data_IF_554215446024
#
_entry.id   IF_554215446024
#
_cell.length_a   1.000
_cell.length_b   1.000
_cell.length_c   1.000
_cell.angle_alpha   90.00
_cell.angle_beta   90.00
_cell.angle_gamma   90.00
#
_symmetry.space_group_name_H-M   'P 1'
#
loop_
_entity.id
_entity.type
_entity.pdbx_description
1 polymer ?
#
# COMPACT_ATOMS: atom_id res chain seq x y z
N UNK A 1 -19.64 18.69 2.13
CA UNK A 1 -18.95 17.61 2.89
C UNK A 1 -17.32 17.28 2.32
N UNK A 2 -16.62 18.75 2.78
CA UNK A 2 -15.17 18.48 1.61
C UNK A 2 -14.13 18.54 3.43
N UNK A 3 -14.75 18.37 4.06
CA UNK A 3 -14.38 18.16 5.26
C UNK A 3 -13.23 16.49 5.70
N UNK A 4 -12.77 16.14 5.11
CA UNK A 4 -12.23 14.43 5.01
C UNK A 4 -11.11 14.69 6.32
N UNK A 5 -10.19 15.13 6.51
CA UNK A 5 -9.26 15.49 7.41
C UNK A 5 -10.31 15.55 8.87
N UNK A 6 -10.96 16.63 9.08
CA UNK A 6 -11.88 16.72 10.31
C UNK A 6 -12.59 15.35 10.51
N UNK A 7 -13.33 14.75 9.97
CA UNK A 7 -13.88 13.58 9.94
C UNK A 7 -13.04 12.60 10.54
N UNK A 8 -11.50 12.30 9.86
CA UNK A 8 -11.11 11.52 10.22
C UNK A 8 -10.53 11.87 11.77
N UNK A 9 -10.15 13.04 12.06
CA UNK A 9 -9.44 13.69 13.59
C UNK A 9 -11.11 12.97 14.69
N UNK A 10 -11.91 13.34 14.26
CA UNK A 10 -13.56 13.06 14.85
C UNK A 10 -13.50 11.50 14.90
N UNK A 11 -13.68 10.80 13.75
CA UNK A 11 -13.84 9.32 14.11
C UNK A 11 -12.20 8.78 14.97
N UNK A 12 -11.16 9.19 14.95
CA UNK A 12 -10.28 8.56 15.74
C UNK A 12 -10.42 8.81 17.48
N UNK A 13 -11.63 10.23 17.67
CA UNK A 13 -11.51 10.73 19.29
C UNK A 13 -12.82 10.16 19.70
N UNK A 14 -13.31 9.72 19.02
CA UNK A 14 -14.71 9.20 18.96
C UNK A 14 -14.77 7.79 19.36
N UNK A 15 -13.73 7.29 18.36
CA UNK A 15 -13.59 5.63 18.18
C UNK A 15 -12.68 5.06 19.93
N UNK A 16 -12.73 5.76 20.72
CA UNK A 16 -11.98 5.38 21.92
C UNK A 16 -13.20 4.65 22.90
N UNK A 17 -14.04 6.07 22.99
CA UNK A 17 -15.52 5.96 24.00
C UNK A 17 -17.00 4.95 23.05
N UNK A 18 -16.76 4.42 22.06
CA UNK A 18 -17.93 3.68 21.23
C UNK A 18 -17.43 2.04 21.02
N UNK A 19 -18.57 1.98 21.36
CA UNK A 19 -18.81 -0.25 21.35
C UNK A 19 -18.42 0.23 19.88
N UNK A 20 -17.54 -1.56 19.51
CA UNK A 20 -17.28 -2.35 18.41
C UNK A 20 -19.02 -2.59 17.66
N UNK A 21 -19.78 -2.76 17.77
CA UNK A 21 -21.35 -2.64 16.95
C UNK A 21 -21.75 -1.25 16.26
N UNK A 22 -21.52 -0.21 17.72
CA UNK A 22 -21.91 1.07 16.84
C UNK A 22 -20.60 1.53 15.56
N UNK A 23 -19.79 1.07 16.27
CA UNK A 23 -18.37 1.79 15.08
C UNK A 23 -18.28 0.71 14.13
N UNK A 24 -18.78 -0.44 13.66
CA UNK A 24 -19.07 -1.11 12.88
C UNK A 24 -20.30 -0.67 11.65
N UNK A 25 -21.30 -0.11 12.30
CA UNK A 25 -22.62 0.29 11.86
C UNK A 25 -22.23 1.80 10.94
N UNK A 26 -21.24 2.42 11.82
CA UNK A 26 -20.66 3.60 11.87
C UNK A 26 -19.81 3.15 10.16
N UNK A 27 -19.34 2.53 10.13
CA UNK A 27 -18.29 2.01 9.20
C UNK A 27 -18.81 1.70 7.61
N UNK A 28 -20.26 0.67 8.15
CA UNK A 28 -21.09 0.29 7.18
C UNK A 28 -21.80 1.71 6.56
N UNK A 29 -22.06 3.03 7.08
CA UNK A 29 -22.45 4.56 6.75
C UNK A 29 -21.46 4.88 5.60
N UNK A 30 -20.42 4.93 6.27
CA UNK A 30 -18.87 5.94 5.49
C UNK A 30 -19.18 5.08 4.27
N UNK A 31 -19.11 3.47 4.17
CA UNK A 31 -19.35 2.51 3.00
C UNK A 31 -20.41 3.54 1.84
N UNK A 32 -21.11 3.31 2.64
CA UNK A 32 -22.89 3.86 1.79
C UNK A 32 -22.97 5.59 1.15
N UNK A 33 -21.72 6.54 1.82
CA UNK A 33 -21.50 7.56 1.63
C UNK A 33 -20.14 7.72 0.70
N UNK A 34 -19.32 6.46 0.27
CA UNK A 34 -18.17 6.77 -0.53
C UNK A 34 -17.11 7.16 0.04
N UNK A 35 -17.00 7.07 1.73
CA UNK A 35 -16.48 7.63 2.65
C UNK A 35 -15.17 6.10 2.42
N UNK A 36 -14.50 5.17 1.80
CA UNK A 36 -13.96 4.06 2.15
C UNK A 36 -13.12 4.54 3.22
N UNK A 37 -12.20 5.46 3.15
CA UNK A 37 -11.14 5.79 4.06
C UNK A 37 -11.80 5.60 5.34
N UNK A 38 -13.04 6.27 5.87
CA UNK A 38 -13.73 6.25 7.14
C UNK A 38 -14.48 5.00 7.03
N UNK A 39 -14.87 3.83 6.42
CA UNK A 39 -15.08 2.81 6.58
C UNK A 39 -13.60 1.50 6.92
N UNK A 40 -12.58 1.66 5.94
CA UNK A 40 -11.25 1.01 6.61
C UNK A 40 -10.90 1.53 7.55
N UNK A 41 -10.71 3.03 8.46
CA UNK A 41 -10.33 3.55 9.64
C UNK A 41 -11.44 2.53 10.68
N UNK A 42 -12.55 2.30 10.76
CA UNK A 42 -13.50 2.25 11.47
C UNK A 42 -13.57 0.86 11.41
N UNK A 43 -13.62 -0.22 10.47
CA UNK A 43 -13.36 -1.42 10.53
C UNK A 43 -11.93 -2.29 11.11
N UNK A 44 -11.13 -1.66 11.32
CA UNK A 44 -9.89 -1.33 11.50
C UNK A 44 -9.43 -1.50 13.14
N UNK A 45 -11.02 -0.24 14.00
CA UNK A 45 -10.80 -0.91 14.86
C UNK A 45 -11.66 -1.57 15.98
N UNK A 46 -12.63 -2.02 15.22
CA UNK A 46 -13.22 -3.00 15.41
C UNK A 46 -12.82 -4.32 15.62
N UNK A 47 -13.47 -5.42 16.45
CA UNK A 47 -12.80 -6.89 15.97
C UNK A 47 -14.13 -7.75 15.13
N UNK A 48 -14.60 -7.27 14.63
CA UNK A 48 -15.71 -7.64 13.37
C UNK A 48 -15.04 -8.05 12.04
N UNK A 49 -15.02 -9.31 11.50
CA UNK A 49 -13.96 -9.40 10.48
C UNK A 49 -14.40 -9.78 9.22
N UNK A 50 -16.06 -9.68 8.96
CA UNK A 50 -16.85 -10.60 8.41
C UNK A 50 -17.23 -9.67 6.75
N UNK A 51 -17.09 -8.36 7.08
CA UNK A 51 -16.97 -7.46 5.85
C UNK A 51 -15.58 -7.16 5.75
N UNK A 52 -15.28 -8.12 4.73
CA UNK A 52 -13.86 -7.61 3.91
C UNK A 52 -14.10 -6.91 2.56
N UNK A 53 -15.02 -6.63 1.92
CA UNK A 53 -14.87 -5.86 0.69
C UNK A 53 -15.19 -4.21 1.59
N UNK A 54 -15.87 -3.84 2.53
CA UNK A 54 -16.32 -2.79 3.26
C UNK A 54 -14.44 -2.20 3.78
N UNK A 55 -13.70 -3.67 4.60
CA UNK A 55 -12.07 -3.47 4.63
C UNK A 55 -11.33 -3.22 3.82
N UNK A 56 -11.11 -3.82 2.58
CA UNK A 56 -10.34 -3.74 1.45
C UNK A 56 -11.21 -3.51 0.15
N UNK A 57 -11.71 -2.05 0.46
CA UNK A 57 -12.41 -1.36 -1.04
C UNK A 57 -11.29 -1.25 -2.24
N UNK A 58 -11.72 -1.72 -3.43
CA UNK A 58 -10.66 -1.69 -4.26
C UNK A 58 -10.87 0.43 -4.59
N UNK A 59 -10.02 0.80 -4.32
CA UNK A 59 -9.59 2.45 -4.43
C UNK A 59 -8.85 2.50 -5.57
N UNK A 60 -9.48 3.60 -6.26
CA UNK A 60 -8.38 4.14 -7.67
C UNK A 60 -8.23 3.06 -8.82
N UNK A 61 -9.34 2.26 -9.11
CA UNK A 61 -9.23 1.09 -9.70
C UNK A 61 -8.40 1.30 -10.95
N UNK A 62 -9.09 2.31 -11.74
CA UNK A 62 -8.56 2.21 -13.42
C UNK A 62 -6.87 2.42 -13.96
N UNK A 63 -6.75 3.43 -12.31
CA UNK A 63 -5.11 3.57 -12.43
C UNK A 63 -4.31 2.35 -11.96
N UNK A 64 -4.73 1.65 -11.17
CA UNK A 64 -3.61 0.48 -10.66
C UNK A 64 -3.97 -0.24 -12.45
N UNK A 65 -5.19 -0.44 -13.12
CA UNK A 65 -5.12 -1.45 -13.78
C UNK A 65 -4.60 -1.12 -14.87
N UNK A 66 -4.05 0.61 -15.57
CA UNK A 66 -3.86 1.01 -16.06
C UNK A 66 -1.94 0.97 -16.37
N UNK A 67 -1.54 0.21 -15.09
CA UNK A 67 -0.20 -0.10 -14.73
C UNK A 67 0.02 -1.63 -14.13
N UNK A 68 -1.52 -2.14 -13.76
CA UNK A 68 -0.97 -3.41 -13.63
C UNK A 68 -0.75 -4.69 -14.64
N UNK A 69 -0.93 -4.13 -16.13
CA UNK A 69 -0.66 -4.90 -17.27
C UNK A 69 0.57 -5.10 -17.61
N UNK A 70 1.33 -4.48 -16.81
CA UNK A 70 3.09 -4.85 -17.39
C UNK A 70 3.24 -5.67 -16.17
N UNK A 71 2.97 -6.64 -16.11
CA UNK A 71 3.16 -7.99 -15.44
C UNK A 71 3.59 -7.57 -13.95
N UNK A 72 2.86 -6.62 -13.32
CA UNK A 72 2.89 -5.99 -11.70
C UNK A 72 1.01 -6.81 -11.69
N UNK A 73 1.29 -7.70 -10.55
CA UNK A 73 -0.02 -7.77 -9.49
C UNK A 73 -0.64 -6.81 -9.41
N UNK A 74 -2.35 -6.45 -9.78
CA UNK A 74 -3.00 -5.26 -8.82
C UNK A 74 -3.05 -5.05 -7.47
N UNK A 75 -3.17 -6.47 -7.31
CA UNK A 75 -3.24 -6.64 -5.57
C UNK A 75 -1.81 -6.00 -4.47
N UNK A 76 -1.33 -6.68 -5.44
CA UNK A 76 0.15 -6.06 -4.56
C UNK A 76 0.67 -4.26 -4.39
N UNK A 77 0.15 -3.76 -6.06
CA UNK A 77 0.05 -2.44 -5.79
C UNK A 77 -0.85 -2.19 -5.03
N UNK A 78 -2.18 -2.85 -4.60
CA UNK A 78 -3.10 -2.01 -3.59
C UNK A 78 -2.74 -2.25 -2.32
N UNK A 79 -2.40 -3.27 -2.07
CA UNK A 79 -1.37 -3.72 -0.62
C UNK A 79 -0.53 -2.57 -0.61
N UNK A 80 0.64 -2.52 -1.23
CA UNK A 80 1.29 -1.44 -0.95
C UNK A 80 0.89 0.25 -0.71
N UNK A 81 -0.53 0.70 -1.55
CA UNK A 81 -0.70 1.67 -1.27
C UNK A 81 -1.88 1.95 0.05
N UNK A 82 -2.24 0.74 0.44
CA UNK A 82 -3.01 0.44 1.68
C UNK A 82 -2.13 0.77 2.63
N UNK A 83 -0.95 -0.07 2.73
CA UNK A 83 -0.04 0.03 3.68
C UNK A 83 0.63 1.77 3.90
N UNK A 84 0.42 2.44 2.89
CA UNK A 84 1.25 3.44 2.57
C UNK A 84 0.49 4.74 3.23
N UNK A 85 -0.59 4.42 3.16
CA UNK A 85 -1.69 5.73 3.40
C UNK A 85 -2.84 5.56 3.48
N UNK A 86 -3.03 4.30 3.21
CA UNK A 86 -4.75 3.71 3.12
C UNK A 86 -5.42 4.38 2.10
N UNK A 87 -4.66 4.96 1.11
CA UNK A 87 -5.14 5.49 -0.51
C UNK A 87 -5.58 6.90 0.09
N UNK A 88 -5.24 7.87 0.92
CA UNK A 88 -5.32 8.89 1.20
C UNK A 88 -4.49 9.99 0.35
N UNK A 89 -5.40 10.24 -0.91
CA UNK A 89 -4.68 11.57 -1.85
C UNK A 89 -4.02 12.82 -1.28
N UNK A 90 -4.19 13.42 -0.16
CA UNK A 90 -3.09 14.16 0.17
C UNK A 90 -2.73 13.78 2.01
N UNK A 91 -2.15 12.34 1.38
CA UNK A 91 -0.89 12.22 3.00
C UNK A 91 0.27 12.56 2.47
N UNK A 92 0.85 13.30 4.11
CA UNK A 92 2.28 13.47 3.89
C UNK A 92 3.20 12.88 5.10
N UNK A 93 3.88 12.65 5.07
CA UNK A 93 4.73 11.73 5.96
C UNK A 93 5.60 13.11 6.60
N UNK A 94 5.89 12.46 7.90
CA UNK A 94 7.14 13.40 8.53
C UNK A 94 7.95 13.68 7.62
N UNK A 95 8.67 12.63 7.06
CA UNK A 95 9.72 13.07 6.22
C UNK A 95 9.80 12.94 4.48
N UNK A 96 8.70 13.89 4.45
CA UNK A 96 8.37 14.09 3.71
C UNK A 96 7.95 12.99 2.25
N UNK A 97 7.40 11.92 2.28
CA UNK A 97 6.62 11.31 1.50
C UNK A 97 5.33 11.90 1.31
N UNK A 98 4.57 11.58 0.27
CA UNK A 98 3.40 12.23 -0.34
C UNK A 98 2.17 10.99 -1.12
N UNK A 99 1.52 11.48 -0.84
CA UNK A 99 0.32 10.99 -1.96
C UNK A 99 -0.26 9.57 -1.65
N UNK A 100 -1.03 9.28 -2.12
CA UNK A 100 -1.51 7.34 -1.92
C UNK A 100 -0.59 6.82 -1.96
N UNK A 101 0.77 6.38 -2.60
CA UNK A 101 1.62 5.78 -2.57
C UNK A 101 2.99 6.07 -1.82
N UNK A 102 2.83 7.55 -1.12
CA UNK A 102 4.17 7.33 -0.32
C UNK A 102 5.11 7.79 -1.17
N UNK A 103 5.49 8.76 -2.31
CA UNK A 103 6.18 8.97 -2.92
C UNK A 103 7.17 10.00 -2.49
N UNK A 104 8.68 9.62 -1.93
CA UNK A 104 9.67 11.06 -2.09
C UNK A 104 9.69 11.71 -2.97
N UNK A 105 9.30 12.68 -2.79
CA UNK A 105 10.33 13.94 -4.10
C UNK A 105 11.41 13.03 -4.99
N UNK A 106 12.53 12.97 -4.15
CA UNK A 106 13.31 11.92 -4.92
C UNK A 106 13.35 11.24 -5.72
N UNK A 107 12.85 10.56 -5.09
CA UNK A 107 12.49 9.44 -6.29
C UNK A 107 11.34 9.68 -7.06
N UNK A 108 10.08 10.29 -7.15
CA UNK A 108 9.56 10.83 -8.35
C UNK A 108 10.28 11.66 -9.08
N UNK A 109 11.11 12.45 -8.95
CA UNK A 109 12.23 13.25 -9.97
C UNK A 109 13.12 12.42 -10.91
N UNK A 110 13.70 11.23 -10.11
CA UNK A 110 13.97 9.92 -11.07
C UNK A 110 13.52 8.98 -11.51
N UNK A 111 12.18 9.16 -11.36
CA UNK A 111 11.30 8.33 -12.54
C UNK A 111 10.68 8.93 -13.38
N UNK A 112 10.24 10.39 -13.17
CA UNK A 112 9.99 11.05 -14.30
C UNK A 112 11.21 11.35 -15.53
N UNK A 113 12.30 11.61 -14.97
CA UNK A 113 13.90 11.40 -15.79
C UNK A 113 13.65 10.33 -16.94
N UNK A 114 13.25 8.94 -16.03
CA UNK A 114 13.62 8.26 -16.50
C UNK A 114 12.64 7.67 -17.60
N UNK A 115 11.14 8.08 -17.47
CA UNK A 115 9.96 8.01 -18.16
C UNK A 115 9.89 9.19 -19.66
N UNK A 116 11.34 10.02 -18.95
CA UNK A 116 10.78 11.39 -19.68
C UNK A 116 9.50 11.83 -19.82
N UNK A 117 9.00 11.87 -18.63
CA UNK A 117 7.88 12.64 -18.06
C UNK A 117 7.86 14.31 -18.08
N UNK A 118 6.51 15.06 -18.00
CA UNK A 118 6.87 16.25 -17.35
C UNK A 118 6.32 16.15 -16.19
N UNK A 119 6.83 17.39 -15.31
CA UNK A 119 6.05 17.66 -14.34
C UNK A 119 4.81 18.75 -14.24
N UNK A 120 3.70 17.95 -14.23
CA UNK A 120 2.67 18.89 -14.18
C UNK A 120 2.21 19.75 -13.41
N UNK A 121 2.73 20.13 -11.98
CA UNK A 121 2.44 21.32 -11.46
C UNK A 121 3.61 20.89 -10.17
N UNK A 122 3.71 21.74 -9.18
CA UNK A 122 4.35 22.05 -7.65
C UNK A 122 3.67 20.76 -6.90
N UNK A 123 2.48 20.28 -7.38
CA UNK A 123 1.77 18.91 -6.26
C UNK A 123 1.00 18.12 -7.20
N UNK A 124 2.56 17.87 -7.94
CA UNK A 124 1.80 16.84 -8.95
C UNK A 124 1.81 14.90 -7.89
N UNK A 125 2.68 15.02 -7.40
CA UNK A 125 2.48 14.43 -6.06
C UNK A 125 0.76 13.92 -5.40
N UNK A 126 0.37 14.48 -5.48
CA UNK A 126 -0.97 13.97 -4.86
C UNK A 126 -1.93 14.35 -5.85
N UNK A 127 -1.25 14.04 -7.06
CA UNK A 127 -2.10 13.75 -8.52
C UNK A 127 -2.47 12.82 -8.54
N UNK A 128 -3.78 12.11 -8.54
CA UNK A 128 -4.47 10.59 -8.11
C UNK A 128 -3.22 9.93 -9.39
N UNK A 129 -3.63 9.80 -10.36
CA UNK A 129 -2.73 8.96 -11.62
C UNK A 129 -1.30 9.18 -12.07
N UNK A 130 -0.61 10.22 -11.80
CA UNK A 130 0.81 10.51 -11.49
C UNK A 130 1.59 9.95 -10.30
N UNK A 131 0.85 9.76 -9.09
CA UNK A 131 1.24 9.14 -8.30
C UNK A 131 1.18 7.30 -8.04
N UNK A 132 0.26 7.16 -8.37
CA UNK A 132 0.27 5.57 -8.81
C UNK A 132 1.01 5.12 -9.95
N UNK A 133 1.23 6.00 -10.80
CA UNK A 133 2.11 5.58 -11.54
C UNK A 133 3.50 5.86 -11.71
N UNK A 134 4.25 6.71 -10.38
CA UNK A 134 5.49 6.74 -10.01
C UNK A 134 5.39 5.60 -8.86
N UNK A 135 4.63 5.40 -7.94
CA UNK A 135 4.85 4.34 -7.51
C UNK A 135 4.71 2.83 -8.08
N UNK A 136 4.07 2.64 -9.03
CA UNK A 136 4.01 1.57 -9.70
C UNK A 136 4.87 1.09 -10.34
N UNK A 137 5.50 2.36 -11.16
CA UNK A 137 7.08 1.95 -11.95
C UNK A 137 8.13 2.12 -10.66
N UNK A 138 7.86 2.86 -9.66
CA UNK A 138 9.26 2.27 -9.03
C UNK A 138 9.42 1.21 -8.53
N UNK A 139 8.36 0.38 -8.14
CA UNK A 139 8.01 -0.78 -7.86
C UNK A 139 8.70 -1.86 -8.36
N UNK A 140 8.19 -1.38 -10.00
CA UNK A 140 8.54 -2.18 -10.86
C UNK A 140 10.00 -2.77 -11.20
N UNK A 141 10.87 -1.16 -11.21
CA UNK A 141 11.98 -1.22 -11.04
C UNK A 141 12.73 -1.89 -10.04
N UNK A 142 12.15 -1.84 -8.64
CA UNK A 142 12.95 -2.50 -7.55
C UNK A 142 12.62 -3.77 -8.15
N UNK A 143 11.78 -4.58 -8.33
CA UNK A 143 11.55 -5.91 -8.93
C UNK A 143 12.28 -6.32 -9.90
N UNK A 144 12.36 -5.71 -11.07
CA UNK A 144 13.45 -5.91 -12.28
C UNK A 144 14.82 -6.14 -11.88
N UNK A 145 15.17 -5.03 -10.58
CA UNK A 145 16.75 -5.38 -10.02
C UNK A 145 17.05 -6.60 -8.68
N UNK A 146 15.87 -6.69 -7.79
CA UNK A 146 15.45 -7.65 -6.64
C UNK A 146 15.39 -9.34 -7.27
N UNK A 147 14.29 -9.34 -8.41
CA UNK A 147 13.78 -10.76 -8.33
C UNK A 147 13.23 -11.42 -7.40
N UNK A 148 12.92 -10.84 -6.34
CA UNK A 148 12.27 -11.14 -5.17
C UNK A 148 10.99 -9.81 -5.14
N UNK A 149 10.05 -10.40 -4.10
CA UNK A 149 8.98 -9.36 -4.22
C UNK A 149 9.26 -9.12 -2.46
N UNK A 150 9.51 -9.94 -1.62
CA UNK A 150 9.94 -9.46 0.01
C UNK A 150 11.04 -8.35 -0.54
N UNK A 151 12.64 -8.85 -1.31
CA UNK A 151 13.14 -7.73 -0.74
C UNK A 151 12.93 -6.27 -1.75
N UNK A 152 11.86 -6.53 -2.60
CA UNK A 152 11.31 -5.44 -3.40
C UNK A 152 10.26 -4.56 -2.36
N UNK A 153 9.88 -5.28 -1.48
CA UNK A 153 9.02 -4.19 -0.99
C UNK A 153 9.54 -4.24 0.97
N UNK A 154 10.75 -4.80 0.22
CA UNK A 154 11.53 -4.38 1.48
C UNK A 154 12.33 -2.85 1.31
N UNK A 155 12.82 -2.70 -0.20
CA UNK A 155 13.61 -1.55 -0.39
C UNK A 155 12.48 -0.44 -0.86
N UNK A 156 11.19 -0.81 -1.28
CA UNK A 156 10.08 -0.11 -1.25
C UNK A 156 10.52 1.03 -0.32
N UNK A 157 10.34 0.73 1.09
CA UNK A 157 9.96 1.15 2.74
C UNK A 157 11.36 1.33 3.00
N UNK A 158 12.61 0.94 3.07
CA UNK A 158 13.92 1.27 3.69
C UNK A 158 14.98 1.52 2.60
N UNK A 159 14.65 1.62 0.85
CA UNK A 159 15.31 2.03 0.35
C UNK A 159 16.35 1.01 0.57
N UNK A 160 16.70 0.66 -1.17
CA UNK A 160 17.85 -0.60 -2.13
C UNK A 160 19.09 -0.58 -1.99
N UNK A 161 19.46 0.68 -0.97
CA UNK A 161 21.30 0.29 -0.20
C UNK A 161 20.76 -0.50 1.46
N UNK A 162 20.11 0.00 1.61
CA UNK A 162 20.15 -1.23 3.29
C UNK A 162 19.48 -2.61 2.83
N UNK A 163 18.50 -2.81 2.07
CA UNK A 163 18.48 -4.20 1.56
C UNK A 163 19.53 -4.95 1.26
N UNK A 164 20.33 -4.26 -0.03
CA UNK A 164 21.23 -4.34 -0.24
C UNK A 164 22.34 -5.01 1.22
N UNK A 165 22.68 -4.19 1.86
CA UNK A 165 23.54 -4.41 3.17
C UNK A 165 23.28 -5.50 3.72
N UNK A 166 21.78 -5.40 4.10
CA UNK A 166 20.95 -7.00 4.95
C UNK A 166 21.28 -8.13 4.21
N UNK A 167 20.76 -8.12 2.74
CA UNK A 167 21.09 -8.99 2.27
C UNK A 167 22.59 -9.93 1.90
N UNK A 168 23.04 -8.73 2.25
CA UNK A 168 25.12 -9.35 1.84
C UNK A 168 25.45 -10.15 2.98
N UNK A 169 24.66 -9.43 4.18
CA UNK A 169 25.04 -10.36 5.69
C UNK A 169 23.65 -11.80 5.93
N UNK A 170 23.20 -11.59 5.29
CA UNK A 170 22.11 -12.66 5.47
C UNK A 170 21.41 -13.23 4.43
N UNK A 171 22.10 -14.55 4.06
CA UNK A 171 21.53 -15.10 3.12
C UNK A 171 20.23 -16.67 2.90
N UNK A 172 19.58 -16.31 4.14
CA UNK A 172 18.34 -17.12 4.31
C UNK A 172 17.55 -16.79 3.34
N UNK A 173 16.76 -18.26 2.64
CA UNK A 173 15.67 -18.15 2.16
C UNK A 173 14.63 -16.87 2.57
N UNK A 174 13.95 -16.36 1.47
CA UNK A 174 13.10 -15.76 0.99
C UNK A 174 11.67 -15.10 2.21
N UNK A 175 11.00 -16.63 2.61
CA UNK A 175 10.66 -16.74 3.17
C UNK A 175 11.09 -16.49 5.05
N UNK A 176 12.12 -17.35 5.57
CA UNK A 176 12.74 -16.52 6.73
C UNK A 176 13.65 -15.20 6.62
N UNK A 177 14.46 -14.75 5.43
CA UNK A 177 14.69 -13.41 5.61
C UNK A 177 14.29 -12.32 5.65
N UNK A 178 13.02 -12.24 5.83
CA UNK A 178 12.22 -11.47 6.26
C UNK A 178 11.83 -10.99 7.96
N UNK A 179 12.44 -12.43 8.73
CA UNK A 179 12.98 -12.27 10.27
C UNK A 179 14.37 -11.39 10.39
N UNK A 180 15.21 -11.84 9.47
CA UNK A 180 16.30 -11.32 9.61
C UNK A 180 16.41 -9.39 9.20
N UNK A 181 15.47 -9.09 8.77
CA UNK A 181 15.21 -7.36 8.37
C UNK A 181 15.69 -6.75 9.77
N UNK A 182 17.00 -5.90 9.92
CA UNK A 182 16.95 -5.24 11.07
C UNK A 182 15.89 -4.40 11.23
N UNK A 183 15.44 -3.58 10.56
CA UNK A 183 14.51 -2.20 11.07
C UNK A 183 13.17 -3.34 11.52
N UNK A 184 12.45 -2.91 12.86
CA UNK A 184 11.27 -3.33 12.36
C UNK A 184 9.93 -2.99 12.01
N UNK A 185 10.24 -1.73 11.89
CA UNK A 185 9.23 -1.36 11.12
C UNK A 185 8.98 -1.68 9.52
N UNK A 186 10.28 -1.73 8.34
CA UNK A 186 10.26 -2.75 7.44
C UNK A 186 10.26 -4.00 7.57
N UNK A 187 10.15 -4.43 8.29
CA UNK A 187 9.80 -6.14 8.98
C UNK A 187 8.44 -6.03 8.82
N UNK A 188 7.47 -5.49 9.86
CA UNK A 188 6.27 -5.31 10.15
C UNK A 188 5.65 -4.54 8.38
N UNK A 189 5.83 -3.74 7.94
CA UNK A 189 5.80 -3.24 6.46
C UNK A 189 5.56 -4.50 5.43
N UNK A 190 6.80 -5.05 5.37
CA UNK A 190 7.09 -6.01 4.37
C UNK A 190 5.74 -7.75 4.63
N UNK A 191 5.56 -7.70 6.26
CA UNK A 191 4.66 -8.72 6.22
C UNK A 191 3.18 -8.20 6.16
N UNK A 192 2.77 -7.23 6.17
CA UNK A 192 1.85 -6.23 6.19
C UNK A 192 1.24 -6.04 4.74
N UNK A 193 2.02 -5.81 3.85
CA UNK A 193 1.94 -5.44 2.27
C UNK A 193 1.95 -6.85 1.84
N UNK A 194 2.69 -7.72 2.00
CA UNK A 194 1.83 -9.34 1.78
C UNK A 194 0.64 -10.03 1.98
N UNK A 195 0.30 -9.69 3.16
CA UNK A 195 -0.97 -9.99 4.02
C UNK A 195 -2.06 -9.80 2.88
N UNK A 196 -2.10 -8.09 2.96
CA UNK A 196 -3.16 -6.81 2.28
C UNK A 196 -3.11 -7.44 0.74
N UNK A 197 -1.53 -8.02 0.16
CA UNK A 197 -1.79 -8.37 -1.23
C UNK A 197 -2.77 -9.71 -1.47
N UNK A 198 -2.30 -10.48 -0.76
CA UNK A 198 -3.57 -11.87 -0.35
C UNK A 198 -4.51 -11.35 -0.26
N UNK A 199 -5.10 -10.67 0.34
CA UNK A 199 -6.09 -10.01 0.93
C UNK A 199 -7.39 -9.53 -0.53
N UNK A 200 -6.08 -8.64 -1.03
CA UNK A 200 -6.82 -7.55 -1.92
C UNK A 200 -6.66 -8.96 -3.76
N UNK A 201 -6.16 -9.82 -3.55
CA UNK A 201 -5.92 -10.77 -4.40
C UNK A 201 -7.14 -11.64 -4.60
N UNK A 202 -7.89 -12.07 -3.50
CA UNK A 202 -9.27 -12.57 -3.10
C UNK A 202 -10.07 -11.66 -3.39
N UNK A 203 -10.42 -10.80 -2.95
CA UNK A 203 -11.67 -9.44 -3.58
C UNK A 203 -11.34 -9.05 -4.73
N UNK A 204 -10.21 -9.30 -5.69
CA UNK A 204 -10.41 -9.36 -7.29
C UNK A 204 -10.78 -10.56 -7.70
N UNK A 205 -10.40 -11.56 -7.23
CA UNK A 205 -10.19 -12.53 -8.19
C UNK A 205 -11.40 -14.20 -7.32
N UNK A 206 -12.13 -13.66 -6.07
CA UNK A 206 -13.24 -14.64 -5.32
C UNK A 206 -13.60 -15.53 -5.78
N UNK A 207 -11.97 -16.53 -6.84
CA UNK A 207 -11.76 -17.78 -7.39
C UNK A 207 -10.90 -18.74 -7.21
N UNK A 208 -9.77 -17.55 -7.39
CA UNK A 208 -8.65 -18.18 -7.41
C UNK A 208 -7.55 -17.35 -6.87
N UNK A 209 -7.12 -17.90 -5.04
CA UNK A 209 -6.52 -17.29 -4.30
C UNK A 209 -5.00 -17.13 -4.59
N UNK A 210 -4.14 -16.61 -4.80
CA UNK A 210 -2.69 -17.08 -5.20
C UNK A 210 -1.74 -17.20 -3.87
N UNK A 211 -1.29 -18.26 -3.75
CA UNK A 211 -0.73 -18.63 -2.38
C UNK A 211 0.23 -17.91 -1.83
N UNK A 212 0.73 -17.12 -0.91
CA UNK A 212 2.02 -16.99 -0.06
C UNK A 212 3.45 -17.27 -0.94
N UNK A 213 3.24 -18.75 -0.79
CA UNK A 213 4.93 -19.31 -1.93
C UNK A 213 4.65 -18.88 -3.51
N UNK A 214 3.42 -18.21 -3.84
CA UNK A 214 3.60 -17.92 -5.57
C UNK A 214 4.01 -16.13 -5.26
N UNK A 215 3.87 -15.46 -4.09
CA UNK A 215 4.18 -14.12 -4.08
C UNK A 215 6.00 -14.29 -3.53
N UNK A 216 6.40 -15.70 -3.09
CA UNK A 216 7.81 -15.38 -2.54
C UNK A 216 8.82 -16.12 -3.60
N UNK A 217 8.26 -16.76 -4.17
CA UNK A 217 9.17 -17.42 -5.43
C UNK A 217 8.87 -17.29 -6.88
N UNK A 218 9.84 -16.20 -7.12
CA UNK A 218 9.52 -15.67 -8.79
C UNK A 218 9.59 -16.59 -9.35
N UNK A 219 10.90 -16.94 -9.18
CA UNK A 219 11.31 -18.48 -10.50
C UNK A 219 11.77 -19.19 -9.94
N UNK A 220 10.63 -20.53 -10.28
CA UNK A 220 11.32 -21.89 -10.49
C UNK A 220 11.19 -22.66 -11.38
#
# INVERSE_FOLDING_TARGET
>A
LGRKREARKELNFISKDIDDTTLNNMSVLFKSWGWNVGSILGYGKTKYFDDVDARFPIMYEKYFDEYSKTNLQKSLLLGIARKESIFIQYAKSSAGAMGIMQIMPKTAFWVLKRTKSKKVSKNYLYNKKMNIFIGSYYFKYLLSKRKSYVESIAAYNAGPSSVSKWRSLNKAPEDSWIEFIPYVETRKYVKLVLEYSLVYDWVLNKKNTIRVSQLINIDK
#
